data_IF_070868182741
#
_entry.id   IF_070868182741
#
_cell.length_a   1.000
_cell.length_b   1.000
_cell.length_c   1.000
_cell.angle_alpha   90.00
_cell.angle_beta   90.00
_cell.angle_gamma   90.00
#
_symmetry.space_group_name_H-M   'P 1'
#
loop_
_entity.id
_entity.type
_entity.pdbx_description
1 polymer ?
#
# COMPACT_ATOMS: atom_id res chain seq x y z
N UNK A 1 -27.28 57.15 5.55
CA UNK A 1 -26.56 56.69 6.48
C UNK A 1 -26.74 55.16 7.34
N UNK A 2 -28.07 54.40 6.54
CA UNK A 2 -28.57 53.03 6.94
C UNK A 2 -27.66 51.70 5.71
N UNK A 3 -27.04 52.27 5.32
CA UNK A 3 -26.38 50.83 4.27
C UNK A 3 -24.99 50.43 4.58
N UNK A 4 -24.14 51.36 5.79
CA UNK A 4 -22.79 50.67 5.74
C UNK A 4 -22.42 49.74 6.89
N UNK A 5 -23.72 49.93 7.68
CA UNK A 5 -24.05 48.67 8.92
C UNK A 5 -24.20 47.29 8.53
N UNK A 6 -25.01 46.81 7.29
CA UNK A 6 -25.53 45.89 6.92
C UNK A 6 -23.69 45.28 6.47
N UNK A 7 -23.25 45.71 5.77
CA UNK A 7 -21.61 44.99 5.24
C UNK A 7 -20.97 44.67 6.30
N UNK A 8 -21.03 45.34 7.59
CA UNK A 8 -19.75 45.02 8.86
C UNK A 8 -20.48 43.51 9.43
N UNK A 9 -21.31 43.26 9.57
CA UNK A 9 -22.24 42.23 10.44
C UNK A 9 -21.72 41.38 9.05
N UNK A 10 -21.76 40.82 7.83
CA UNK A 10 -21.88 39.84 6.80
C UNK A 10 -20.14 39.88 6.85
N UNK A 11 -19.47 40.38 6.96
CA UNK A 11 -18.11 40.17 7.10
C UNK A 11 -16.99 39.53 8.35
N UNK A 12 -17.67 40.08 9.55
CA UNK A 12 -17.05 39.08 10.81
C UNK A 12 -18.36 37.96 10.83
N UNK A 13 -19.13 37.51 10.46
CA UNK A 13 -19.83 35.95 10.32
C UNK A 13 -18.67 35.13 9.31
N UNK A 14 -18.13 35.72 8.49
CA UNK A 14 -17.40 35.07 7.50
C UNK A 14 -16.40 34.35 7.79
N UNK A 15 -15.82 35.51 9.24
CA UNK A 15 -14.35 35.34 9.42
C UNK A 15 -14.27 34.33 10.89
N UNK A 16 -15.21 33.92 11.37
CA UNK A 16 -15.70 32.90 12.27
C UNK A 16 -16.12 31.79 11.61
N UNK A 17 -16.55 31.73 10.75
CA UNK A 17 -16.98 30.45 9.91
C UNK A 17 -15.52 29.86 9.25
N UNK A 18 -14.16 30.63 9.18
CA UNK A 18 -13.36 30.41 8.53
C UNK A 18 -12.16 29.77 9.20
N UNK A 19 -12.17 30.48 11.04
CA UNK A 19 -11.54 30.19 11.90
C UNK A 19 -11.79 29.07 12.75
N UNK A 20 -13.12 29.07 12.67
CA UNK A 20 -13.53 27.38 13.21
C UNK A 20 -13.51 26.29 12.11
N UNK A 21 -13.21 26.57 10.94
CA UNK A 21 -13.17 25.45 10.31
C UNK A 21 -11.64 25.24 10.08
N UNK A 22 -10.58 26.28 10.36
CA UNK A 22 -9.39 26.11 10.62
C UNK A 22 -9.11 25.50 11.84
N UNK A 23 -9.79 25.59 13.13
CA UNK A 23 -9.13 25.23 14.23
C UNK A 23 -9.83 23.64 14.34
N UNK A 24 -10.81 22.89 13.50
CA UNK A 24 -11.30 21.63 13.28
C UNK A 24 -10.34 20.81 12.60
N UNK A 25 -9.94 21.43 11.70
CA UNK A 25 -8.66 20.86 10.30
C UNK A 25 -7.35 20.86 11.27
N UNK A 26 -7.19 22.25 12.11
CA UNK A 26 -5.82 21.60 12.81
C UNK A 26 -5.77 20.76 13.84
N UNK A 27 -7.23 20.65 14.90
CA UNK A 27 -7.30 19.78 15.80
C UNK A 27 -7.36 18.07 15.50
N UNK A 28 -7.95 18.11 13.84
CA UNK A 28 -7.59 16.82 13.16
C UNK A 28 -6.43 16.05 13.08
N UNK A 29 -6.12 17.27 12.29
CA UNK A 29 -4.64 16.91 12.26
C UNK A 29 -3.14 16.67 13.24
N UNK A 30 -3.81 17.50 14.32
CA UNK A 30 -2.77 17.37 15.87
C UNK A 30 -3.43 16.02 16.27
N UNK A 31 -4.57 15.44 16.22
CA UNK A 31 -4.56 14.56 16.72
C UNK A 31 -4.38 13.24 15.71
N UNK A 32 -3.85 13.19 14.60
CA UNK A 32 -3.43 12.73 13.65
C UNK A 32 -1.74 12.60 13.96
N UNK A 33 -0.95 13.55 14.15
CA UNK A 33 0.08 13.26 14.55
C UNK A 33 1.07 13.39 15.89
N UNK A 34 0.06 13.13 16.97
CA UNK A 34 -0.14 12.21 17.71
C UNK A 34 -0.04 10.41 17.68
N UNK A 35 -0.42 10.23 16.78
CA UNK A 35 -0.80 8.65 16.49
C UNK A 35 0.89 8.31 15.78
N UNK A 36 1.76 9.53 15.03
CA UNK A 36 3.17 9.11 14.20
C UNK A 36 3.43 8.44 15.15
N UNK A 37 3.86 6.87 15.50
CA UNK A 37 4.69 6.25 15.82
C UNK A 37 5.49 5.87 14.67
N UNK A 38 6.51 4.72 15.13
CA UNK A 38 7.38 4.24 13.63
C UNK A 38 6.58 3.59 12.69
N UNK A 39 7.22 3.72 11.33
CA UNK A 39 6.73 3.05 9.92
C UNK A 39 6.96 1.47 9.76
N UNK A 40 6.58 0.74 9.87
CA UNK A 40 6.96 -0.60 9.33
C UNK A 40 5.64 -1.26 8.88
N UNK A 41 5.95 -2.94 8.32
CA UNK A 41 4.81 -3.43 7.38
C UNK A 41 4.50 -4.57 7.34
N UNK A 42 3.38 -4.76 7.01
CA UNK A 42 2.16 -6.27 6.98
C UNK A 42 2.79 -7.66 6.35
N UNK A 43 3.46 -7.77 6.41
CA UNK A 43 4.47 -9.17 6.21
C UNK A 43 5.97 -9.23 6.19
N UNK A 44 6.27 -10.60 6.40
CA UNK A 44 7.41 -10.62 6.14
C UNK A 44 8.12 -10.75 4.73
N UNK A 45 7.29 -10.79 3.66
CA UNK A 45 7.36 -10.85 2.49
C UNK A 45 7.69 -9.90 2.01
N UNK A 46 6.60 -8.50 2.81
CA UNK A 46 6.87 -7.08 2.09
C UNK A 46 8.49 -6.54 2.72
N UNK A 47 9.29 -7.12 3.23
CA UNK A 47 10.40 -6.28 3.58
C UNK A 47 11.60 -7.07 2.61
N UNK A 48 11.14 -7.86 1.66
CA UNK A 48 12.08 -9.05 1.06
C UNK A 48 11.69 -8.99 -0.23
N UNK A 49 10.59 -8.57 -0.64
CA UNK A 49 10.17 -8.46 -2.29
C UNK A 49 10.52 -7.34 -2.52
N UNK A 50 11.20 -7.12 -3.90
CA UNK A 50 11.72 -6.23 -4.60
C UNK A 50 10.60 -5.24 -4.37
N UNK A 51 9.52 -5.07 -4.41
CA UNK A 51 8.94 -3.54 -4.44
C UNK A 51 7.97 -3.45 -3.41
N UNK A 52 7.82 -4.62 -2.20
CA UNK A 52 7.30 -4.68 -1.04
C UNK A 52 5.96 -5.03 -0.95
N UNK A 53 4.77 -4.89 -0.08
CA UNK A 53 3.77 -5.62 -0.13
C UNK A 53 2.27 -4.53 -1.34
N UNK A 54 2.17 -5.32 -1.58
CA UNK A 54 0.96 -4.27 -2.68
C UNK A 54 -0.18 -3.60 -1.68
N UNK A 55 -0.42 -2.18 -1.85
CA UNK A 55 -1.52 -1.43 -1.16
C UNK A 55 -3.06 -1.57 -2.06
N UNK A 56 -3.67 -2.31 -1.27
CA UNK A 56 -5.03 -2.26 -1.59
C UNK A 56 -6.00 -1.26 -1.14
N UNK A 57 -6.90 -0.65 -2.42
CA UNK A 57 -6.85 0.05 -2.36
C UNK A 57 -6.76 1.86 -2.32
N UNK A 58 -7.40 2.55 -3.14
CA UNK A 58 -6.76 3.90 -3.20
C UNK A 58 -6.74 4.69 -2.44
N UNK A 59 -8.36 4.80 -1.34
CA UNK A 59 -8.70 5.52 -0.35
C UNK A 59 -9.37 4.56 0.75
N UNK A 60 -9.81 4.96 1.51
CA UNK A 60 -10.63 3.79 2.43
C UNK A 60 -12.42 3.42 1.55
N UNK A 61 -12.64 4.15 1.08
CA UNK A 61 -13.81 4.13 0.53
C UNK A 61 -14.01 3.05 -0.95
N UNK A 62 -12.41 3.53 -1.51
CA UNK A 62 -11.63 1.82 -2.25
C UNK A 62 -11.29 0.47 -1.93
N UNK A 63 -10.66 0.97 -0.62
CA UNK A 63 -10.12 -0.09 -0.09
C UNK A 63 -11.29 -0.97 1.15
N UNK A 64 -12.45 -0.34 1.50
CA UNK A 64 -13.97 -1.10 1.80
C UNK A 64 -14.67 -1.66 0.84
N UNK A 65 -14.10 -1.57 -0.76
CA UNK A 65 -14.86 -2.45 -1.71
C UNK A 65 -13.59 -3.00 -2.73
N UNK A 66 -13.02 -3.62 -1.94
CA UNK A 66 -11.85 -4.98 -2.15
C UNK A 66 -11.17 -4.25 -3.17
N UNK A 67 -10.84 -2.94 -2.89
CA UNK A 67 -9.79 -1.48 -3.79
C UNK A 67 -10.21 -1.35 -5.15
N UNK A 68 -11.58 -1.21 -5.59
CA UNK A 68 -11.85 -1.15 -6.56
C UNK A 68 -11.91 0.54 -6.87
N UNK A 69 -11.17 0.44 -8.05
CA UNK A 69 -10.37 1.58 -8.47
C UNK A 69 -10.41 1.95 -10.21
N UNK A 70 -11.09 1.26 -10.91
CA UNK A 70 -10.92 1.32 -12.32
C UNK A 70 -12.03 2.25 -13.28
N UNK A 71 -13.08 1.61 -12.26
CA UNK A 71 -14.62 1.95 -12.94
C UNK A 71 -15.09 3.24 -11.94
N UNK A 72 -14.65 4.13 -10.90
CA UNK A 72 -14.73 5.15 -10.30
C UNK A 72 -14.56 6.71 -10.83
N UNK A 73 -14.85 7.54 -10.43
CA UNK A 73 -14.95 9.32 -10.62
C UNK A 73 -15.02 10.47 -9.41
N UNK A 74 -14.17 10.91 -9.73
CA UNK A 74 -14.89 12.13 -8.55
C UNK A 74 -13.38 11.74 -7.07
N UNK A 75 -12.00 11.24 -7.81
CA UNK A 75 -11.19 10.94 -6.96
C UNK A 75 -10.13 11.51 -7.09
N UNK A 76 -9.12 11.99 -6.57
CA UNK A 76 -7.65 12.26 -6.71
C UNK A 76 -6.85 11.61 -6.91
N UNK A 77 -6.37 10.78 -6.20
CA UNK A 77 -6.23 9.59 -6.49
C UNK A 77 -6.01 8.44 -7.49
N UNK A 78 -6.66 8.78 -8.32
CA UNK A 78 -7.43 7.85 -9.57
C UNK A 78 -6.43 8.23 -10.82
N UNK A 79 -5.48 9.50 -10.25
CA UNK A 79 -4.05 9.57 -11.15
C UNK A 79 -3.45 8.31 -10.93
N UNK A 80 -3.55 7.50 -10.06
CA UNK A 80 -2.37 6.48 -9.93
C UNK A 80 -3.67 4.92 -10.38
N UNK A 81 -4.88 4.92 -10.83
CA UNK A 81 -6.27 3.85 -10.97
C UNK A 81 -6.26 4.03 -12.02
N UNK A 82 -7.27 4.90 -12.51
CA UNK A 82 -7.83 5.22 -13.92
C UNK A 82 -7.86 6.44 -13.84
N UNK A 83 -6.37 7.08 -14.72
CA UNK A 83 -6.81 8.74 -14.65
C UNK A 83 -7.54 9.37 -15.19
N UNK A 84 -8.95 9.04 -16.03
CA UNK A 84 -10.05 8.95 -16.14
C UNK A 84 -11.20 9.57 -14.81
N UNK A 85 -10.99 9.01 -14.22
CA UNK A 85 -11.54 8.97 -13.02
C UNK A 85 -11.37 10.18 -12.27
N UNK A 86 -10.60 10.59 -12.18
CA UNK A 86 -9.75 12.42 -11.76
C UNK A 86 -11.06 13.37 -11.99
N UNK A 87 -11.96 13.00 -13.11
CA UNK A 87 -12.92 14.08 -13.62
C UNK A 87 -13.66 14.10 -12.49
N UNK A 88 -14.24 15.60 -12.40
CA UNK A 88 -14.85 15.94 -11.54
C UNK A 88 -15.81 17.16 -11.67
N UNK A 89 -17.16 17.49 -11.26
CA UNK A 89 -17.92 18.59 -11.39
C UNK A 89 -17.29 20.16 -10.31
N UNK A 90 -16.52 19.48 -9.41
CA UNK A 90 -16.48 20.74 -8.15
C UNK A 90 -14.74 20.06 -7.85
N UNK A 91 -13.91 21.02 -7.34
CA UNK A 91 -12.58 20.94 -6.97
C UNK A 91 -12.88 19.97 -5.49
N UNK A 92 -11.92 19.25 -5.11
CA UNK A 92 -12.01 17.90 -4.02
C UNK A 92 -10.69 18.00 -3.52
N UNK A 93 -10.18 18.24 -2.00
CA UNK A 93 -9.51 17.93 -0.97
C UNK A 93 -9.38 16.73 -0.97
N UNK A 94 -8.28 15.74 -0.79
CA UNK A 94 -8.63 14.31 0.13
C UNK A 94 -7.30 14.27 0.91
N UNK A 95 -7.60 13.46 2.01
CA UNK A 95 -6.68 13.02 2.92
C UNK A 95 -6.75 11.65 3.40
N UNK A 96 -6.18 10.66 3.27
CA UNK A 96 -6.16 9.18 3.64
C UNK A 96 -4.91 8.59 4.27
N UNK A 97 -4.99 7.93 5.82
CA UNK A 97 -4.15 7.59 6.29
C UNK A 97 -5.04 6.31 7.38
N UNK A 98 -4.40 5.53 7.98
CA UNK A 98 -4.68 4.37 8.77
C UNK A 98 -3.86 3.98 10.03
N UNK A 99 -4.28 2.69 10.45
CA UNK A 99 -3.54 2.21 11.07
C UNK A 99 -3.59 0.57 10.73
N UNK A 100 -2.35 0.14 10.61
CA UNK A 100 -2.24 -1.40 10.00
C UNK A 100 -1.72 -2.27 11.43
N UNK A 101 -2.44 -3.50 11.87
CA UNK A 101 -2.43 -4.13 12.49
C UNK A 101 -1.80 -5.76 11.45
N UNK A 102 -0.46 -6.68 11.97
CA UNK A 102 0.23 -7.43 11.31
C UNK A 102 0.27 -8.89 12.42
N UNK A 103 -0.50 -9.96 11.77
CA UNK A 103 -0.05 -11.09 13.14
C UNK A 103 0.32 -12.22 11.86
N UNK A 104 1.81 -13.00 12.29
CA UNK A 104 2.27 -13.76 11.45
C UNK A 104 2.67 -14.72 12.87
N UNK A 105 2.37 -15.87 12.38
CA UNK A 105 2.61 -17.52 12.93
C UNK A 105 3.07 -18.42 11.96
N UNK A 106 4.47 -18.92 11.90
CA UNK A 106 5.40 -19.76 11.55
C UNK A 106 5.44 -20.76 12.57
N UNK A 107 5.20 -22.07 11.94
CA UNK A 107 5.60 -23.28 12.77
C UNK A 107 6.87 -23.51 11.98
N UNK A 108 7.90 -24.03 12.67
CA UNK A 108 9.03 -24.47 11.94
C UNK A 108 8.55 -26.46 12.62
N UNK A 109 8.75 -27.40 11.38
CA UNK A 109 8.51 -28.87 11.58
C UNK A 109 9.96 -29.48 11.79
N UNK A 110 10.72 -28.59 12.63
CA UNK A 110 12.08 -29.80 13.22
C UNK A 110 11.26 -30.22 14.88
N UNK A 111 12.57 -31.15 15.09
CA UNK A 111 12.06 -31.94 15.92
C UNK A 111 11.31 -31.43 17.30
N UNK A 112 10.59 -30.50 18.23
CA UNK A 112 10.32 -30.00 18.92
C UNK A 112 9.07 -28.77 18.72
N UNK A 113 8.71 -28.40 17.53
CA UNK A 113 7.60 -27.75 16.96
C UNK A 113 7.76 -26.50 17.16
N UNK A 114 8.54 -25.82 17.30
CA UNK A 114 8.75 -23.98 17.22
C UNK A 114 7.81 -23.00 16.58
N UNK A 115 7.13 -22.44 17.55
CA UNK A 115 6.04 -21.59 16.91
C UNK A 115 6.49 -20.27 17.51
N UNK A 116 7.04 -19.42 15.99
CA UNK A 116 7.56 -18.55 16.53
C UNK A 116 5.99 -17.58 16.01
N UNK A 117 6.17 -16.35 17.03
CA UNK A 117 4.28 -15.00 16.79
C UNK A 117 5.06 -13.95 16.85
N UNK A 118 4.56 -13.27 15.73
CA UNK A 118 4.83 -11.76 15.45
C UNK A 118 3.70 -11.11 15.48
N UNK A 119 3.47 -10.37 16.10
CA UNK A 119 2.43 -8.98 16.67
C UNK A 119 2.88 -7.67 16.23
N UNK A 120 2.55 -6.42 14.85
CA UNK A 120 3.32 -5.48 15.03
C UNK A 120 2.25 -4.83 14.85
N UNK A 121 2.11 -3.44 14.88
CA UNK A 121 1.34 -2.24 14.87
C UNK A 121 1.84 -0.89 14.22
N UNK A 122 1.51 -0.58 12.79
CA UNK A 122 2.05 0.71 12.26
C UNK A 122 0.94 1.63 11.62
N UNK A 123 1.26 2.57 11.68
CA UNK A 123 0.82 3.97 11.39
C UNK A 123 0.68 3.94 9.53
N UNK A 124 -0.62 4.20 8.86
CA UNK A 124 -0.32 4.19 7.22
C UNK A 124 -0.64 5.71 6.66
N UNK A 125 0.47 6.01 5.97
CA UNK A 125 0.16 7.44 5.00
C UNK A 125 -0.15 6.68 3.98
N UNK A 126 -1.67 6.34 3.52
CA UNK A 126 -1.84 5.99 1.82
C UNK A 126 -2.16 7.23 0.73
N UNK A 127 -2.32 8.43 1.68
CA UNK A 127 -1.98 9.37 0.29
C UNK A 127 -2.89 10.97 0.39
N UNK A 128 -2.65 11.55 0.11
CA UNK A 128 -3.52 13.36 -0.36
C UNK A 128 -3.82 13.67 -1.96
N UNK A 129 -4.46 13.99 -2.20
CA UNK A 129 -4.54 14.63 -3.21
C UNK A 129 -5.64 15.87 -3.58
N UNK A 130 -5.55 16.61 -4.78
CA UNK A 130 -6.50 17.51 -4.96
C UNK A 130 -7.27 17.53 -6.63
N UNK A 131 -8.27 17.60 -6.61
CA UNK A 131 -8.76 17.59 -8.28
C UNK A 131 -9.22 19.45 -8.41
N UNK A 132 -9.17 20.10 -9.24
CA UNK A 132 -9.57 21.20 -9.82
C UNK A 132 -10.25 21.40 -11.19
N UNK A 133 -11.55 21.49 -11.37
CA UNK A 133 -12.19 21.28 -12.92
C UNK A 133 -11.90 22.46 -13.38
N UNK A 134 -10.96 23.12 -13.98
CA UNK A 134 -10.51 24.05 -15.13
C UNK A 134 -11.06 24.63 -15.78
N UNK A 135 -12.25 23.70 -16.62
CA UNK A 135 -13.11 24.19 -17.67
C UNK A 135 -14.70 22.46 -16.61
N UNK A 136 -15.93 23.34 -16.06
CA UNK A 136 -16.80 22.56 -15.63
C UNK A 136 -17.23 21.51 -17.19
N UNK A 137 -17.49 20.51 -16.40
CA UNK A 137 -18.01 19.74 -17.72
C UNK A 137 -17.37 19.37 -18.84
N UNK A 138 -15.50 19.90 -19.05
CA UNK A 138 -14.94 19.47 -19.57
C UNK A 138 -13.41 18.83 -19.69
N UNK A 139 -12.87 19.84 -18.69
CA UNK A 139 -11.16 19.38 -18.66
C UNK A 139 -11.54 19.66 -16.82
N UNK A 140 -10.79 18.54 -16.46
CA UNK A 140 -10.18 18.47 -15.05
C UNK A 140 -8.47 18.31 -14.87
N UNK A 141 -8.03 18.77 -13.59
CA UNK A 141 -6.89 18.49 -13.12
C UNK A 141 -6.55 18.07 -12.27
N UNK A 142 -5.80 16.78 -11.64
CA UNK A 142 -5.52 16.68 -10.49
C UNK A 142 -3.73 16.74 -10.29
N UNK A 143 -3.29 16.71 -8.86
CA UNK A 143 -2.42 16.31 -8.46
C UNK A 143 -2.59 15.53 -7.17
N UNK A 144 -1.85 14.51 -7.10
CA UNK A 144 -1.42 12.97 -6.18
C UNK A 144 -0.55 12.62 -5.35
N UNK A 145 -0.29 12.31 -4.34
CA UNK A 145 0.51 11.58 -3.82
C UNK A 145 0.04 10.23 -2.83
N UNK A 146 0.75 9.31 -3.15
CA UNK A 146 -0.27 7.55 -2.64
C UNK A 146 0.86 6.80 -2.33
N UNK A 147 0.69 6.21 -0.99
CA UNK A 147 1.67 4.93 -1.09
C UNK A 147 1.34 3.60 -2.27
N UNK A 148 2.50 3.22 -2.55
CA UNK A 148 2.71 2.47 -3.90
C UNK A 148 2.81 1.23 -3.16
N UNK A 149 3.58 0.44 -2.56
CA UNK A 149 4.41 -0.95 -1.55
C UNK A 149 5.09 -0.37 -0.66
N UNK A 150 4.78 -1.26 0.15
CA UNK A 150 4.99 -1.08 1.95
C UNK A 150 5.98 -2.54 2.20
N UNK A 151 7.22 -1.66 2.47
CA UNK A 151 8.49 -2.24 3.30
C UNK A 151 9.22 -2.54 4.63
N UNK A 152 9.11 -1.61 5.56
CA UNK A 152 8.79 -1.86 6.44
C UNK A 152 8.32 -2.64 6.96
N UNK A 153 8.98 -3.59 8.17
CA UNK A 153 8.79 -4.69 9.42
C UNK A 153 9.18 -4.69 10.24
N UNK A 154 8.69 -5.73 11.21
CA UNK A 154 9.94 -6.12 12.41
C UNK A 154 9.26 -7.40 12.80
N UNK A 155 10.48 -7.84 12.80
CA UNK A 155 10.15 -9.39 13.49
C UNK A 155 11.27 -9.91 14.60
N UNK A 156 11.28 -10.62 15.67
CA UNK A 156 12.10 -10.92 16.55
C UNK A 156 11.45 -12.79 17.03
N UNK A 157 13.01 -13.23 16.98
CA UNK A 157 13.19 -14.75 17.37
C UNK A 157 14.39 -15.27 18.37
N UNK A 158 13.78 -15.70 19.74
CA UNK A 158 14.81 -16.31 20.41
C UNK A 158 14.26 -18.22 20.14
N UNK A 159 16.14 -18.24 19.67
CA UNK A 159 16.37 -19.64 20.26
C UNK A 159 16.65 -20.20 20.99
N UNK A 160 16.24 -21.18 21.78
CA UNK A 160 16.57 -21.60 22.96
C UNK A 160 16.91 -23.18 23.08
N UNK A 161 17.58 -23.15 24.02
CA UNK A 161 18.60 -24.59 24.06
C UNK A 161 17.19 -25.05 25.15
N UNK A 162 17.59 -26.82 25.36
CA UNK A 162 16.99 -27.29 26.07
C UNK A 162 16.65 -27.26 27.42
N UNK A 163 17.40 -26.74 28.00
CA UNK A 163 17.81 -25.90 29.19
C UNK A 163 17.16 -24.64 29.34
N UNK A 164 16.11 -23.82 28.24
CA UNK A 164 15.53 -22.55 28.34
C UNK A 164 16.52 -21.59 28.43
N UNK A 165 17.79 -21.85 27.96
CA UNK A 165 19.20 -20.55 27.39
C UNK A 165 18.80 -20.35 26.59
N UNK A 166 18.54 -19.07 26.13
CA UNK A 166 18.74 -18.36 25.09
C UNK A 166 19.65 -18.39 24.26
N UNK A 167 20.01 -19.24 23.00
CA UNK A 167 21.11 -19.43 22.17
C UNK A 167 21.18 -18.16 20.63
N UNK A 168 20.38 -17.88 20.48
CA UNK A 168 20.32 -16.77 19.46
C UNK A 168 19.26 -15.94 19.26
N UNK A 169 19.17 -14.53 19.21
CA UNK A 169 18.54 -13.37 19.22
C UNK A 169 18.42 -13.06 17.68
N UNK A 170 17.11 -13.48 16.82
CA UNK A 170 17.61 -12.93 15.35
C UNK A 170 16.37 -12.17 15.21
N UNK A 171 16.62 -10.89 14.06
CA UNK A 171 15.81 -9.74 14.18
C UNK A 171 15.33 -9.36 12.52
N UNK A 172 14.51 -9.19 12.35
CA UNK A 172 14.22 -8.31 11.47
C UNK A 172 13.64 -6.83 11.44
N UNK A 173 14.14 -5.80 10.99
CA UNK A 173 13.60 -4.74 11.40
C UNK A 173 13.56 -4.12 9.90
N UNK A 174 12.62 -3.74 9.07
CA UNK A 174 12.44 -3.07 8.29
C UNK A 174 11.61 -1.41 8.14
N UNK A 175 11.97 -0.42 7.51
CA UNK A 175 11.22 0.48 7.69
C UNK A 175 10.87 1.29 6.04
N UNK A 176 10.14 2.07 6.12
CA UNK A 176 9.53 3.09 4.76
C UNK A 176 9.26 2.56 3.60
N UNK A 177 8.78 2.83 2.42
CA UNK A 177 8.13 1.93 1.67
C UNK A 177 8.33 3.07 -0.01
N UNK A 178 7.19 2.41 -0.98
CA UNK A 178 7.15 2.93 -2.40
C UNK A 178 6.10 3.79 -2.31
N UNK A 179 6.48 4.88 -2.62
CA UNK A 179 5.31 6.22 -2.91
C UNK A 179 5.21 6.34 -4.43
N UNK A 180 4.62 7.30 -4.92
CA UNK A 180 3.99 7.61 -6.27
C UNK A 180 3.14 9.07 -6.13
N UNK A 181 3.98 10.16 -6.72
CA UNK A 181 3.16 11.62 -6.46
C UNK A 181 3.12 11.75 -8.02
N UNK A 182 2.10 12.35 -8.65
CA UNK A 182 1.67 12.54 -9.94
C UNK A 182 0.72 13.62 -9.99
N UNK A 183 0.78 13.85 -11.65
CA UNK A 183 -0.03 14.70 -12.18
C UNK A 183 -1.52 14.17 -13.14
N UNK A 184 -2.41 14.42 -13.12
CA UNK A 184 -3.48 13.90 -14.08
C UNK A 184 -3.99 15.25 -14.96
N UNK A 185 -4.55 14.74 -16.62
CA UNK A 185 -5.62 15.13 -17.05
C UNK A 185 -6.66 15.04 -17.46
N UNK A 186 -7.84 14.93 -16.93
CA UNK A 186 -8.77 14.33 -17.75
C UNK A 186 -9.92 15.07 -18.37
N UNK A 187 -10.12 14.66 -19.66
CA UNK A 187 -11.11 15.73 -20.65
C UNK A 187 -12.31 14.82 -20.95
N UNK A 188 -13.37 15.07 -20.75
CA UNK A 188 -14.57 14.83 -21.30
C UNK A 188 -15.00 15.39 -23.56
N UNK A 189 -14.38 14.35 -23.91
CA UNK A 189 -14.58 14.43 -25.40
C UNK A 189 -16.43 14.35 -25.76
N UNK A 190 -16.77 13.32 -25.24
CA UNK A 190 -18.12 13.19 -25.61
C UNK A 190 -19.00 13.23 -24.34
N UNK A 191 -20.65 13.48 -23.89
CA UNK A 191 -21.17 13.03 -23.00
C UNK A 191 -21.10 11.45 -22.39
N UNK A 192 -20.70 10.60 -23.12
CA UNK A 192 -20.78 9.41 -22.63
C UNK A 192 -19.34 9.02 -22.25
N UNK A 193 -18.08 9.62 -22.78
CA UNK A 193 -16.72 9.26 -22.75
C UNK A 193 -16.00 10.11 -22.00
N UNK A 194 -15.57 9.51 -20.88
CA UNK A 194 -14.39 10.14 -20.39
C UNK A 194 -12.39 9.97 -20.76
N UNK A 195 -11.67 10.52 -20.63
CA UNK A 195 -10.67 10.09 -21.39
C UNK A 195 -9.56 10.93 -20.16
N UNK A 196 -8.16 10.10 -19.84
CA UNK A 196 -7.41 10.91 -18.90
C UNK A 196 -6.09 10.33 -19.56
N UNK A 197 -4.92 10.99 -18.81
CA UNK A 197 -3.52 11.05 -18.70
C UNK A 197 -3.35 11.28 -17.18
N UNK A 198 -1.91 10.44 -17.42
CA UNK A 198 -1.14 11.12 -16.15
C UNK A 198 0.08 10.70 -16.17
N UNK A 199 0.68 11.59 -15.58
CA UNK A 199 2.53 10.86 -15.19
C UNK A 199 2.81 11.18 -13.50
N UNK A 200 3.51 10.26 -13.57
CA UNK A 200 3.69 10.64 -12.30
C UNK A 200 5.40 9.63 -11.97
N UNK A 201 6.17 10.25 -10.79
CA UNK A 201 7.18 9.35 -10.34
C UNK A 201 7.51 8.43 -9.00
N UNK A 202 7.36 7.09 -9.27
CA UNK A 202 7.55 5.94 -8.18
C UNK A 202 8.77 6.33 -7.77
N UNK A 203 8.92 6.71 -6.05
CA UNK A 203 9.84 6.77 -5.65
C UNK A 203 9.63 6.18 -4.22
N UNK A 204 11.00 6.24 -3.47
CA UNK A 204 11.12 5.70 -1.90
C UNK A 204 12.60 4.95 -1.99
N UNK A 205 12.51 5.03 -0.07
CA UNK A 205 14.07 4.59 -0.18
C UNK A 205 13.65 3.92 1.32
N UNK A 206 13.45 2.20 1.05
CA UNK A 206 12.97 1.45 2.72
C UNK A 206 14.23 1.27 3.08
N UNK A 207 14.71 0.61 3.74
CA UNK A 207 15.73 0.37 4.63
C UNK A 207 15.29 -0.94 5.31
N UNK A 208 15.85 -2.01 5.16
CA UNK A 208 15.98 -3.70 6.09
C UNK A 208 17.56 -3.96 6.51
N UNK A 209 16.90 -4.35 8.05
CA UNK A 209 17.87 -4.70 8.97
C UNK A 209 17.75 -5.62 9.17
N UNK A 210 18.73 -6.77 8.85
CA UNK A 210 18.91 -8.09 9.74
C UNK A 210 19.44 -8.32 10.49
N UNK A 211 19.43 -8.62 11.64
CA UNK A 211 20.45 -8.72 12.86
C UNK A 211 20.03 -10.46 13.47
N UNK A 212 21.51 -10.85 13.58
CA UNK A 212 21.16 -12.33 14.54
C UNK A 212 23.17 -12.01 15.41
N UNK A 213 22.21 -12.53 17.06
CA UNK A 213 23.30 -12.12 17.66
C UNK A 213 23.02 -13.54 18.37
N UNK A 214 24.60 -14.33 18.54
CA UNK A 214 24.68 -15.96 19.18
C UNK A 214 24.59 -15.44 20.56
N UNK A 215 24.75 -16.23 21.78
CA UNK A 215 25.21 -15.81 22.78
C UNK A 215 25.42 -17.32 23.58
N UNK A 216 26.62 -16.95 24.37
CA UNK A 216 27.19 -18.64 24.84
C UNK A 216 26.40 -18.84 25.99
N UNK A 217 26.02 -20.31 25.78
CA UNK A 217 25.27 -21.16 27.00
C UNK A 217 26.19 -21.48 28.11
N UNK A 218 27.51 -21.03 28.17
CA UNK A 218 28.32 -21.30 29.52
C UNK A 218 27.82 -20.59 30.68
N UNK A 219 26.78 -19.68 30.51
CA UNK A 219 26.47 -18.52 31.81
C UNK A 219 24.78 -18.63 31.46
N UNK A 220 24.43 -18.96 32.89
CA UNK A 220 22.79 -18.62 32.86
C UNK A 220 22.26 -17.83 32.78
N UNK A 221 21.37 -17.51 31.81
CA UNK A 221 20.35 -16.18 31.62
C UNK A 221 21.42 -15.27 30.57
N UNK A 222 21.05 -14.68 29.44
CA UNK A 222 21.71 -14.21 28.57
C UNK A 222 23.61 -13.69 28.39
N UNK A 223 24.01 -15.16 28.21
CA UNK A 223 25.23 -15.32 28.63
C UNK A 223 25.91 -14.42 27.54
N UNK A 224 27.42 -14.30 27.52
CA UNK A 224 28.43 -13.64 26.68
C UNK A 224 28.23 -13.85 25.22
N UNK A 225 27.58 -12.75 24.52
CA UNK A 225 27.89 -12.53 22.98
C UNK A 225 28.83 -13.35 22.31
N UNK A 226 28.85 -14.27 21.65
CA UNK A 226 29.83 -14.73 20.63
C UNK A 226 30.11 -14.38 19.75
N UNK A 227 28.93 -14.17 19.03
CA UNK A 227 29.13 -13.64 17.53
C UNK A 227 27.74 -12.61 17.66
N UNK A 228 27.72 -11.62 16.56
CA UNK A 228 26.43 -10.88 15.83
C UNK A 228 27.08 -10.25 14.69
N UNK A 229 26.26 -10.29 14.10
CA UNK A 229 25.83 -9.87 12.50
C UNK A 229 25.02 -9.45 12.62
N UNK A 230 24.86 -8.40 11.36
CA UNK A 230 24.01 -7.51 11.40
C UNK A 230 24.07 -6.65 10.08
N UNK A 231 23.29 -6.96 9.11
CA UNK A 231 22.90 -6.28 7.61
C UNK A 231 22.26 -4.94 7.15
N UNK A 232 22.25 -3.82 7.08
CA UNK A 232 21.32 -3.16 6.93
C UNK A 232 21.65 -3.11 5.31
N UNK A 233 20.52 -3.15 4.83
CA UNK A 233 20.08 -3.26 3.08
C UNK A 233 19.21 -2.14 3.02
N UNK A 234 19.83 -1.02 2.26
CA UNK A 234 19.08 0.49 2.50
C UNK A 234 18.79 0.28 0.50
N UNK A 235 17.50 0.53 0.03
CA UNK A 235 17.30 1.25 -1.54
C UNK A 235 16.97 2.39 -1.45
N UNK A 236 17.17 2.82 -2.92
CA UNK A 236 16.97 4.25 -3.39
C UNK A 236 16.03 4.11 -4.85
N UNK A 237 14.57 3.87 -4.56
CA UNK A 237 14.23 4.11 -6.31
C UNK A 237 13.75 4.93 -6.49
N UNK A 238 13.96 5.34 -7.66
CA UNK A 238 13.06 6.48 -8.31
C UNK A 238 12.97 6.19 -10.27
N UNK A 239 11.74 5.99 -10.49
CA UNK A 239 11.08 6.18 -12.09
C UNK A 239 10.38 7.12 -12.40
N UNK A 240 9.80 7.40 -13.34
CA UNK A 240 9.14 8.42 -13.94
C UNK A 240 7.81 7.32 -15.16
N UNK A 241 6.69 7.32 -15.08
CA UNK A 241 5.71 6.78 -15.38
C UNK A 241 4.36 6.92 -16.13
N UNK A 242 4.08 6.75 -16.63
CA UNK A 242 2.60 7.26 -17.42
C UNK A 242 1.41 6.28 -17.39
N UNK A 243 0.07 6.84 -17.20
CA UNK A 243 -1.12 6.00 -17.09
C UNK A 243 -2.20 6.76 -18.41
N UNK A 244 -2.67 5.76 -18.90
CA UNK A 244 -3.41 6.41 -19.87
C UNK A 244 -4.84 5.52 -19.31
N UNK A 245 -6.11 6.41 -19.40
CA UNK A 245 -7.27 5.93 -19.10
C UNK A 245 -8.35 6.39 -19.75
N UNK A 246 -9.36 5.40 -19.41
CA UNK A 246 -11.01 5.79 -20.30
C UNK A 246 -11.99 5.90 -19.33
N UNK A 247 -13.26 5.93 -19.37
CA UNK A 247 -14.31 6.07 -18.79
C UNK A 247 -15.68 5.92 -19.45
N UNK A 248 -16.41 5.15 -20.18
CA UNK A 248 -17.70 4.69 -20.89
C UNK A 248 -18.93 4.69 -19.93
N UNK A 249 -19.74 5.87 -19.97
CA UNK A 249 -21.29 5.51 -19.31
C UNK A 249 -22.06 4.87 -20.85
N UNK A 250 -21.97 3.93 -20.12
CA UNK A 250 -23.27 3.02 -21.21
C UNK A 250 -24.31 3.41 -20.73
N UNK A 251 -25.06 4.15 -19.65
CA UNK A 251 -26.32 4.11 -19.56
C UNK A 251 -25.81 5.69 -17.90
N UNK A 252 -27.22 6.34 -17.36
CA UNK A 252 -26.83 6.40 -15.86
C UNK A 252 -26.68 5.66 -14.93
N UNK A 253 -26.70 4.44 -15.12
CA UNK A 253 -26.53 3.33 -14.12
C UNK A 253 -25.18 2.64 -14.40
N UNK A 254 -24.95 2.27 -15.48
CA UNK A 254 -23.59 1.45 -16.05
C UNK A 254 -22.28 2.39 -16.77
N UNK A 255 -21.03 1.93 -15.88
CA UNK A 255 -20.11 2.77 -16.29
C UNK A 255 -18.68 1.01 -16.80
N UNK A 256 -17.79 1.52 -18.05
CA UNK A 256 -16.94 0.48 -17.73
C UNK A 256 -15.89 1.83 -17.84
N UNK A 257 -14.55 1.09 -17.02
CA UNK A 257 -13.44 1.60 -17.22
C UNK A 257 -12.49 0.88 -17.77
N UNK A 258 -11.32 1.44 -18.31
CA UNK A 258 -9.98 1.17 -19.06
C UNK A 258 -9.53 1.76 -18.49
N UNK A 259 -7.87 0.89 -18.22
CA UNK A 259 -6.66 1.89 -17.59
C UNK A 259 -5.43 0.95 -18.43
N UNK A 260 -4.54 1.59 -18.82
CA UNK A 260 -3.23 0.91 -19.47
C UNK A 260 -1.88 1.86 -18.58
N UNK A 261 -0.87 1.34 -18.00
CA UNK A 261 0.18 1.25 -17.49
C UNK A 261 0.86 0.74 -18.51
N UNK A 262 1.81 1.61 -19.42
CA UNK A 262 3.01 1.20 -20.16
C UNK A 262 4.40 0.74 -19.03
N UNK A 263 5.09 -0.47 -19.40
CA UNK A 263 6.00 -0.51 -18.44
C UNK A 263 7.11 0.39 -18.85
N UNK A 264 7.82 1.15 -17.45
CA UNK A 264 8.61 1.66 -17.31
C UNK A 264 10.34 1.38 -17.03
N UNK A 265 11.38 2.06 -17.12
CA UNK A 265 12.76 2.46 -16.36
C UNK A 265 12.52 2.86 -14.71
N UNK A 266 12.62 2.08 -14.22
CA UNK A 266 12.96 2.59 -12.78
C UNK A 266 14.64 2.78 -12.37
N UNK A 267 14.99 3.39 -11.83
CA UNK A 267 16.69 3.42 -11.15
C UNK A 267 16.23 2.47 -9.65
N UNK A 268 17.05 1.61 -9.16
CA UNK A 268 17.27 1.25 -7.65
C UNK A 268 18.69 1.58 -7.42
N UNK A 269 19.15 2.29 -6.50
CA UNK A 269 20.21 2.06 -5.88
C UNK A 269 20.23 1.32 -4.16
N UNK A 270 21.08 0.52 -4.35
CA UNK A 270 21.28 -0.41 -2.96
C UNK A 270 22.15 0.05 -2.34
N UNK A 271 22.55 0.00 -1.45
CA UNK A 271 23.63 0.23 -0.30
C UNK A 271 23.19 -1.16 1.14
N UNK A 272 24.34 -1.66 0.93
CA UNK A 272 24.89 -2.90 2.02
C UNK A 272 25.82 -2.38 3.03
N UNK A 273 24.85 -2.22 4.29
CA UNK A 273 26.12 -2.36 5.20
C UNK A 273 26.50 -3.43 5.78
N UNK A 274 26.91 -3.73 6.05
CA UNK A 274 27.41 -5.40 6.65
C UNK A 274 28.42 -4.71 8.35
N UNK A 275 27.73 -5.01 9.03
CA UNK A 275 28.58 -5.41 10.10
C UNK A 275 28.77 -6.49 11.34
N UNK A 276 29.73 -6.52 11.95
CA UNK A 276 30.49 -7.85 12.46
C UNK A 276 31.07 -7.49 13.95
N UNK A 277 31.44 -7.60 14.81
CA UNK A 277 32.11 -7.67 16.30
C UNK A 277 33.08 -6.47 15.95
N UNK A 278 34.07 -6.80 14.85
CA UNK A 278 35.03 -6.06 14.49
C UNK A 278 35.15 -5.23 13.45
N UNK A 279 34.17 -5.57 12.58
CA UNK A 279 34.70 -5.02 11.28
C UNK A 279 33.11 -4.15 10.80
N UNK A 280 33.60 -3.57 9.59
CA UNK A 280 32.15 -2.70 8.94
C UNK A 280 32.68 -2.80 7.87
N UNK A 281 31.68 -3.44 6.66
CA UNK A 281 31.52 -3.07 5.47
C UNK A 281 30.79 -2.11 4.69
N UNK A 282 31.22 -1.56 3.62
CA UNK A 282 30.03 -0.65 2.66
C UNK A 282 30.30 -1.11 0.83
N UNK A 283 28.89 -1.73 0.83
CA UNK A 283 28.95 -1.77 -1.02
C UNK A 283 27.85 -1.01 -1.42
N UNK A 284 28.25 -0.25 -2.62
CA UNK A 284 26.56 0.28 -3.13
C UNK A 284 26.95 -0.13 -4.49
N UNK A 285 25.62 -0.34 -4.93
CA UNK A 285 25.23 -0.96 -6.42
C UNK A 285 24.08 0.12 -6.97
N UNK A 286 24.34 0.17 -8.04
CA UNK A 286 23.05 1.13 -8.97
C UNK A 286 22.62 0.07 -10.35
N UNK A 287 21.29 -0.16 -9.58
CA UNK A 287 20.50 -1.30 -10.61
C UNK A 287 19.70 -0.02 -11.81
N UNK A 288 19.48 -1.05 -12.96
CA UNK A 288 18.07 -0.36 -13.55
C UNK A 288 17.13 -1.12 -13.47
N UNK A 289 16.47 -1.58 -13.42
CA UNK A 289 14.89 -2.23 -13.70
C UNK A 289 13.44 -1.67 -14.31
N UNK A 290 13.54 -2.98 -15.16
CA UNK A 290 12.15 -2.37 -16.15
C UNK A 290 10.72 -3.11 -15.51
N UNK A 291 10.09 -1.97 -15.42
CA UNK A 291 8.77 -1.95 -14.36
C UNK A 291 7.97 -2.80 -15.19
N UNK A 292 7.04 -3.62 -15.14
CA UNK A 292 6.23 -4.17 -16.61
C UNK A 292 4.98 -3.49 -16.83
N UNK A 293 4.45 -3.97 -17.90
CA UNK A 293 3.05 -3.14 -17.97
C UNK A 293 1.84 -3.95 -17.27
N UNK A 294 1.20 -2.87 -17.17
CA UNK A 294 -0.34 -3.14 -16.45
C UNK A 294 -1.92 -2.65 -17.23
N UNK A 295 -2.29 -3.60 -17.40
CA UNK A 295 -3.86 -3.05 -18.46
C UNK A 295 -4.95 -3.72 -16.66
N UNK A 296 -6.25 -2.80 -16.89
CA UNK A 296 -7.09 -2.60 -16.20
C UNK A 296 -7.89 -2.71 -16.43
N UNK A 297 -9.09 -3.56 -16.34
CA UNK A 297 -10.23 -3.32 -16.63
C UNK A 297 -11.76 -3.21 -15.57
N UNK A 298 -12.64 -2.58 -15.51
CA UNK A 298 -13.85 -2.11 -14.85
C UNK A 298 -14.95 -1.89 -15.10
N UNK A 299 -15.74 -1.99 -13.96
CA UNK A 299 -17.49 -2.32 -14.36
C UNK A 299 -18.09 -1.66 -12.98
N UNK A 300 -18.82 -0.66 -12.82
CA UNK A 300 -19.63 -0.43 -12.28
C UNK A 300 -20.63 -0.44 -12.65
N UNK A 301 -21.79 -1.31 -11.69
CA UNK A 301 -23.36 -0.89 -12.38
C UNK A 301 -24.37 -0.52 -10.76
N UNK A 302 -25.48 0.37 -11.20
CA UNK A 302 -26.19 1.04 -10.35
C UNK A 302 -27.37 0.22 -10.63
N UNK A 303 -28.18 -0.35 -8.89
CA UNK A 303 -29.36 -0.86 -9.40
C UNK A 303 -30.76 0.38 -9.03
N UNK A 304 -31.60 -0.11 -9.98
CA UNK A 304 -32.74 1.20 -9.92
C UNK A 304 -33.31 0.82 -8.30
N UNK A 305 -33.62 1.51 -7.76
CA UNK A 305 -34.42 1.37 -6.34
C UNK A 305 -34.12 2.18 -5.05
N UNK A 306 -34.65 2.32 -4.19
CA UNK A 306 -34.79 3.58 -2.96
C UNK A 306 -33.07 3.90 -2.26
N UNK A 307 -32.47 2.82 -2.27
CA UNK A 307 -31.39 2.47 -1.80
C UNK A 307 -30.05 2.49 -2.92
N UNK A 308 -30.43 2.64 -3.89
CA UNK A 308 -29.48 2.36 -5.49
C UNK A 308 -28.11 1.75 -5.04
N UNK A 309 -28.26 0.88 -4.76
CA UNK A 309 -26.76 -0.09 -4.51
C UNK A 309 -26.63 -0.48 -5.47
N UNK A 310 -24.67 -0.10 -5.49
CA UNK A 310 -23.85 0.00 -7.27
C UNK A 310 -22.89 -1.41 -6.68
N UNK A 311 -22.70 -1.95 -7.84
CA UNK A 311 -21.76 -2.85 -7.72
C UNK A 311 -20.46 -2.55 -8.51
N UNK A 312 -19.21 -2.85 -7.96
CA UNK A 312 -18.15 -2.80 -8.67
C UNK A 312 -17.39 -4.21 -8.75
N UNK A 313 -16.78 -4.23 -9.98
CA UNK A 313 -15.72 -4.92 -10.51
C UNK A 313 -14.34 -4.58 -11.35
N UNK A 314 -13.64 -4.74 -10.66
CA UNK A 314 -12.35 -4.40 -11.39
C UNK A 314 -11.07 -5.81 -11.65
N UNK A 315 -10.72 -6.13 -12.86
CA UNK A 315 -9.81 -6.88 -13.03
C UNK A 315 -8.30 -6.21 -13.95
N UNK A 316 -7.00 -6.68 -12.72
CA UNK A 316 -5.82 -5.93 -12.95
C UNK A 316 -4.69 -7.44 -13.45
N UNK A 317 -4.62 -7.22 -14.71
CA UNK A 317 -3.13 -7.59 -15.38
C UNK A 317 -1.92 -7.02 -15.25
N UNK A 318 -1.07 -8.02 -14.69
CA UNK A 318 0.47 -7.29 -14.76
C UNK A 318 1.73 -8.24 -15.86
N UNK A 319 2.29 -7.57 -16.35
CA UNK A 319 3.08 -8.39 -17.36
C UNK A 319 4.49 -8.72 -16.46
N UNK A 320 4.49 -9.05 -15.12
CA UNK A 320 5.36 -9.16 -14.18
C UNK A 320 6.64 -9.86 -15.03
N UNK A 321 6.18 -11.19 -15.70
CA UNK A 321 7.11 -12.06 -16.59
C UNK A 321 8.06 -10.89 -17.59
N UNK A 322 8.26 -9.90 -17.77
CA UNK A 322 8.38 -9.15 -18.55
C UNK A 322 9.48 -8.44 -17.76
N UNK A 323 9.48 -8.36 -16.43
CA UNK A 323 10.90 -7.70 -15.81
C UNK A 323 12.14 -7.72 -15.29
N UNK A 324 12.97 -7.02 -16.04
CA UNK A 324 14.25 -7.39 -16.12
C UNK A 324 15.01 -6.51 -15.14
N UNK A 325 16.32 -7.02 -14.12
CA UNK A 325 17.34 -6.00 -14.01
C UNK A 325 18.55 -5.86 -14.63
N UNK A 326 19.06 -4.86 -14.79
CA UNK A 326 20.23 -4.47 -15.34
C UNK A 326 21.59 -4.94 -14.54
N UNK A 327 22.68 -5.64 -14.40
CA UNK A 327 23.24 -6.17 -14.17
C UNK A 327 24.63 -5.26 -13.79
N UNK A 328 25.70 -5.19 -13.18
CA UNK A 328 26.66 -4.42 -12.91
C UNK A 328 27.68 -5.09 -14.25
N UNK A 329 27.43 -5.57 -15.34
CA UNK A 329 27.98 -5.77 -16.19
C UNK A 329 27.34 -5.29 -17.38
N UNK A 330 26.08 -4.53 -17.15
CA UNK A 330 25.33 -4.21 -18.01
C UNK A 330 24.72 -4.27 -18.63
N UNK A 331 24.33 -6.10 -18.78
CA UNK A 331 23.21 -7.10 -19.50
C UNK A 331 21.73 -7.15 -18.47
N UNK A 332 20.87 -7.26 -19.27
CA UNK A 332 19.60 -7.17 -18.86
C UNK A 332 19.36 -8.81 -18.43
N UNK A 333 18.97 -9.25 -17.32
CA UNK A 333 18.40 -10.26 -17.17
C UNK A 333 17.09 -10.40 -16.43
N UNK A 334 16.22 -11.38 -16.72
CA UNK A 334 15.10 -11.56 -16.49
C UNK A 334 15.08 -11.98 -14.85
N UNK A 335 13.78 -11.21 -14.05
CA UNK A 335 13.66 -11.68 -12.55
C UNK A 335 13.26 -12.86 -11.99
N UNK A 336 12.59 -13.48 -13.17
CA UNK A 336 11.88 -14.86 -12.94
C UNK A 336 10.18 -14.67 -12.00
N UNK A 337 9.92 -13.65 -12.47
CA UNK A 337 8.39 -13.30 -12.15
C UNK A 337 7.53 -13.79 -12.95
N UNK A 338 6.25 -13.98 -12.16
CA UNK A 338 5.04 -14.54 -12.47
C UNK A 338 3.71 -13.69 -13.04
N UNK A 339 3.44 -13.75 -14.16
CA UNK A 339 2.16 -12.58 -14.40
C UNK A 339 1.24 -12.92 -13.33
N UNK A 340 0.31 -11.53 -12.71
CA UNK A 340 -0.60 -11.61 -12.40
C UNK A 340 -2.07 -10.83 -13.01
N UNK A 341 -3.13 -11.82 -12.31
CA UNK A 341 -4.18 -11.37 -12.56
C UNK A 341 -5.06 -11.05 -11.28
N UNK A 342 -5.22 -9.82 -10.41
CA UNK A 342 -5.89 -9.69 -9.58
C UNK A 342 -7.57 -9.24 -9.88
N UNK A 343 -8.24 -9.85 -8.66
CA UNK A 343 -9.40 -9.44 -8.93
C UNK A 343 -10.17 -8.69 -7.94
N UNK A 344 -10.81 -7.71 -8.32
CA UNK A 344 -11.55 -6.82 -6.82
C UNK A 344 -12.83 -6.58 -7.14
N UNK A 345 -13.85 -7.01 -6.06
CA UNK A 345 -14.92 -6.92 -6.01
C UNK A 345 -15.73 -6.10 -5.03
N UNK A 346 -16.72 -5.17 -5.42
CA UNK A 346 -17.20 -4.04 -4.23
C UNK A 346 -18.66 -3.65 -4.44
N UNK A 347 -19.61 -3.76 -3.55
CA UNK A 347 -20.78 -3.36 -2.96
C UNK A 347 -20.41 -2.03 -2.66
N UNK A 348 -21.58 -0.80 -3.13
CA UNK A 348 -21.46 0.35 -1.97
C UNK A 348 -23.30 0.30 -2.01
N UNK A 349 -23.85 0.44 -0.58
CA UNK A 349 -25.24 1.13 -0.49
C UNK A 349 -25.69 2.03 0.04
N UNK A 350 -26.50 2.91 -0.23
CA UNK A 350 -26.89 4.71 0.15
C UNK A 350 -27.95 4.03 1.13
N UNK A 351 -27.86 4.36 2.63
CA UNK A 351 -28.97 4.59 3.52
C UNK A 351 -29.03 5.69 4.25
N UNK A 352 -29.90 6.41 4.27
CA UNK A 352 -30.13 7.91 4.18
C UNK A 352 -28.99 8.75 4.06
N UNK A 353 -28.78 9.59 4.58
CA UNK A 353 -27.06 10.09 4.32
C UNK A 353 -25.56 8.81 4.62
N UNK A 354 -25.67 7.56 4.64
CA UNK A 354 -24.72 6.96 5.31
C UNK A 354 -24.42 5.92 3.82
N UNK A 355 -23.58 5.72 3.49
CA UNK A 355 -23.30 4.51 2.76
C UNK A 355 -22.22 3.11 3.51
N UNK A 356 -22.91 2.26 2.92
CA UNK A 356 -22.28 0.95 3.41
C UNK A 356 -21.41 0.38 2.53
N UNK A 357 -20.45 -0.19 2.64
CA UNK A 357 -19.62 -1.02 1.58
C UNK A 357 -18.57 -2.32 2.00
N UNK A 358 -18.45 -2.80 1.10
CA UNK A 358 -17.88 -4.35 1.38
C UNK A 358 -17.23 -4.28 -0.07
N UNK A 359 -16.24 -5.45 0.06
CA UNK A 359 -15.73 -5.74 -0.70
C UNK A 359 -14.50 -7.33 -0.66
N UNK A 360 -14.41 -7.83 -1.56
CA UNK A 360 -13.48 -8.73 -1.78
C UNK A 360 -12.26 -8.78 -2.67
N UNK A 361 -11.19 -8.92 -1.97
CA UNK A 361 -10.22 -9.13 -3.33
C UNK A 361 -9.28 -10.40 -3.35
N UNK A 362 -8.41 -10.82 -4.41
CA UNK A 362 -7.68 -11.82 -4.98
C UNK A 362 -6.21 -11.15 -5.32
N UNK A 363 -5.57 -11.53 -5.04
CA UNK A 363 -4.05 -10.85 -5.74
C UNK A 363 -3.20 -11.80 -5.52
N UNK A 364 -2.66 -12.65 -6.71
CA UNK A 364 -1.59 -13.58 -6.95
C UNK A 364 -0.11 -12.95 -6.46
N UNK A 365 0.54 -13.81 -6.08
CA UNK A 365 1.91 -13.22 -5.61
C UNK A 365 2.95 -13.45 -6.99
N UNK A 366 3.33 -12.17 -7.32
CA UNK A 366 4.29 -12.24 -8.73
C UNK A 366 5.95 -12.61 -8.47
N UNK A 367 6.07 -12.76 -6.93
CA UNK A 367 7.16 -13.73 -6.69
C UNK A 367 7.65 -14.77 -6.88
N UNK A 368 6.09 -15.61 -6.50
CA UNK A 368 5.98 -16.85 -6.38
C UNK A 368 4.83 -17.39 -7.12
N UNK A 369 5.06 -18.53 -7.70
CA UNK A 369 3.86 -19.77 -8.13
C UNK A 369 2.49 -19.78 -6.81
N UNK A 370 2.02 -19.63 -7.40
CA UNK A 370 1.01 -20.42 -6.31
C UNK A 370 0.87 -19.53 -4.79
N UNK A 371 1.74 -19.02 -4.47
CA UNK A 371 1.35 -17.98 -3.35
C UNK A 371 0.20 -16.68 -3.33
N UNK A 372 -0.67 -16.57 -2.79
CA UNK A 372 -1.53 -15.67 -2.92
C UNK A 372 -2.40 -15.03 -1.70
N UNK A 373 -2.88 -13.75 -1.88
CA UNK A 373 -3.43 -13.01 -0.78
C UNK A 373 -4.90 -12.54 -0.67
N UNK A 374 -6.16 -13.06 -0.12
CA UNK A 374 -7.27 -12.79 -0.27
C UNK A 374 -7.50 -11.74 0.97
N UNK A 375 -8.03 -10.57 0.31
CA UNK A 375 -8.78 -9.60 1.09
C UNK A 375 -10.17 -9.54 1.02
N UNK A 376 -10.77 -9.40 2.62
CA UNK A 376 -12.07 -9.44 2.69
C UNK A 376 -12.59 -7.57 3.41
N UNK A 377 -13.30 -6.94 3.09
CA UNK A 377 -12.83 -5.30 3.41
C UNK A 377 -14.26 -5.12 3.34
N UNK A 378 -14.82 -4.02 4.52
CA UNK A 378 -15.95 -3.21 4.86
C UNK A 378 -16.06 -1.52 5.47
N UNK A 379 -16.73 -1.13 5.06
CA UNK A 379 -16.70 0.10 5.48
C UNK A 379 -17.68 0.79 5.69
N UNK A 380 -17.60 2.16 5.79
CA UNK A 380 -18.62 3.57 6.37
C UNK A 380 -18.43 4.58 5.75
N UNK A 381 -19.36 5.17 5.26
CA UNK A 381 -18.99 6.85 4.72
C UNK A 381 -20.34 7.58 5.15
N UNK A 382 -20.22 8.65 5.59
CA UNK A 382 -20.87 9.48 6.09
C UNK A 382 -20.23 10.97 5.96
N UNK A 383 -21.41 12.01 6.46
CA UNK A 383 -21.16 13.02 5.55
C UNK A 383 -21.34 14.31 6.93
N UNK A 384 -20.02 14.69 7.66
CA UNK A 384 -20.59 16.10 8.55
C UNK A 384 -19.99 17.37 7.93
N UNK A 385 -21.38 18.64 7.64
CA UNK A 385 -21.24 19.39 7.26
C UNK A 385 -21.12 19.47 5.28
N UNK A 386 -19.40 20.20 5.04
CA UNK A 386 -18.92 20.29 3.64
C UNK A 386 -18.21 18.85 3.82
N UNK A 387 -17.67 17.93 4.58
CA UNK A 387 -16.83 16.91 4.51
C UNK A 387 -17.03 15.89 4.62
N UNK A 388 -17.05 14.88 3.40
CA UNK A 388 -17.28 13.65 3.37
C UNK A 388 -16.14 12.51 4.03
N UNK A 389 -16.71 11.80 4.84
CA UNK A 389 -15.36 10.72 5.57
C UNK A 389 -16.03 9.74 5.23
N UNK A 390 -14.76 8.88 4.64
CA UNK A 390 -14.92 7.67 4.52
C UNK A 390 -14.06 6.29 5.81
N UNK A 391 -14.50 5.48 6.31
CA UNK A 391 -13.73 4.78 7.28
C UNK A 391 -13.91 3.25 6.45
N UNK A 392 -12.88 2.65 6.66
CA UNK A 392 -12.59 1.02 6.08
C UNK A 392 -11.80 0.26 6.94
N UNK A 393 -12.10 -1.24 7.32
CA UNK A 393 -11.43 -2.31 7.56
C UNK A 393 -11.40 -3.14 6.60
N UNK A 394 -9.84 -3.88 6.30
CA UNK A 394 -9.56 -4.67 5.73
C UNK A 394 -8.90 -5.86 6.15
N UNK A 395 -9.24 -7.04 5.99
CA UNK A 395 -8.83 -8.10 6.56
C UNK A 395 -8.00 -9.12 5.15
N UNK A 396 -6.39 -9.18 5.48
CA UNK A 396 -6.10 -10.19 4.48
C UNK A 396 -5.56 -11.02 5.16
N UNK A 397 -5.35 -11.83 4.33
CA UNK A 397 -5.13 -13.84 4.59
C UNK A 397 -4.34 -14.56 3.12
N UNK A 398 -2.56 -14.41 3.94
CA UNK A 398 -1.98 -15.61 2.73
C UNK A 398 -1.79 -16.31 3.61
N UNK A 399 -1.22 -17.27 2.60
CA UNK A 399 -1.06 -18.84 3.07
C UNK A 399 -0.08 -18.79 2.52
N UNK A 400 1.51 -19.10 3.15
CA UNK A 400 2.32 -19.77 2.36
C UNK A 400 2.83 -21.13 2.91
N UNK A 401 3.23 -22.49 1.81
CA UNK A 401 4.16 -23.50 1.93
C UNK A 401 5.49 -23.05 1.49
N UNK A 402 6.41 -23.05 2.65
CA UNK A 402 7.72 -22.48 1.76
C UNK A 402 8.90 -23.88 2.57
N UNK A 403 9.88 -23.63 1.23
CA UNK A 403 10.96 -24.39 1.39
C UNK A 403 12.30 -23.38 1.77
N UNK A 404 12.00 -21.94 2.00
CA UNK A 404 13.17 -21.28 2.30
C UNK A 404 13.36 -21.18 3.39
N UNK A 405 14.04 -21.45 4.11
CA UNK A 405 14.83 -20.91 5.36
C UNK A 405 15.43 -19.32 5.34
N UNK A 406 14.98 -18.93 6.60
CA UNK A 406 15.34 -17.88 6.57
C UNK A 406 16.87 -17.32 6.49
N UNK A 407 17.32 -18.19 7.37
CA UNK A 407 18.72 -17.83 8.51
C UNK A 407 19.88 -19.26 7.64
N UNK A 408 21.28 -19.41 7.66
CA UNK A 408 21.61 -20.06 7.30
C UNK A 408 21.69 -21.19 8.44
N UNK A 409 21.35 -22.28 8.97
CA UNK A 409 21.95 -23.25 9.12
C UNK A 409 23.10 -23.51 8.88
N UNK A 410 24.34 -24.01 9.55
CA UNK A 410 26.00 -24.59 9.48
C UNK A 410 25.39 -25.57 8.37
N UNK A 411 26.23 -25.76 7.73
CA UNK A 411 26.74 -26.97 6.73
C UNK A 411 26.96 -27.82 7.43
N UNK A 412 27.62 -27.91 8.84
CA UNK A 412 28.18 -28.79 9.86
C UNK A 412 26.68 -29.91 10.38
N UNK A 413 25.82 -29.59 10.59
CA UNK A 413 24.41 -30.04 11.02
C UNK A 413 24.29 -31.42 10.34
N UNK A 414 24.27 -32.78 10.99
CA UNK A 414 23.97 -34.15 10.04
C UNK A 414 22.47 -33.96 10.29
N UNK A 415 21.57 -33.10 9.78
CA UNK A 415 19.73 -33.34 9.81
C UNK A 415 19.87 -32.49 8.62
N UNK A 416 20.79 -31.78 8.21
CA UNK A 416 20.59 -30.92 6.95
C UNK A 416 19.88 -31.78 5.56
N UNK A 417 19.59 -32.96 5.47
CA UNK A 417 19.34 -33.92 4.22
C UNK A 417 17.51 -33.94 4.24
N UNK A 418 17.26 -33.06 5.74
CA UNK A 418 15.77 -33.58 5.94
C UNK A 418 15.24 -32.30 5.13
N UNK A 419 14.03 -32.14 4.16
CA UNK A 419 12.79 -31.28 3.73
C UNK A 419 12.12 -30.43 4.40
N UNK A 420 12.75 -29.75 5.11
CA UNK A 420 11.79 -28.67 5.90
C UNK A 420 11.18 -27.49 5.88
N UNK A 421 9.74 -28.01 5.58
CA UNK A 421 8.40 -27.20 5.74
C UNK A 421 7.99 -26.65 6.68
N UNK A 422 8.01 -25.19 5.66
CA UNK A 422 7.28 -24.23 6.61
C UNK A 422 6.25 -23.57 6.46
N UNK A 423 5.51 -23.78 7.28
CA UNK A 423 4.10 -23.24 7.33
C UNK A 423 3.95 -21.81 7.82
N UNK A 424 3.70 -20.75 7.20
CA UNK A 424 3.73 -19.52 7.51
C UNK A 424 1.94 -18.85 7.34
N UNK A 425 1.30 -18.72 8.12
CA UNK A 425 0.02 -18.23 8.16
C UNK A 425 0.11 -16.89 8.40
N UNK A 426 0.03 -15.91 7.75
CA UNK A 426 0.08 -14.47 7.69
C UNK A 426 -1.34 -14.06 7.53
N UNK A 427 -1.90 -12.91 8.47
CA UNK A 427 -2.72 -12.35 8.88
C UNK A 427 -3.02 -10.50 8.94
N UNK A 428 -3.05 -10.03 8.39
CA UNK A 428 -2.75 -8.50 8.17
C UNK A 428 -4.45 -7.72 8.24
N UNK A 429 -4.72 -6.67 9.40
CA UNK A 429 -5.86 -5.96 9.28
C UNK A 429 -5.19 -4.70 9.31
N UNK A 430 -6.14 -3.77 8.54
CA UNK A 430 -5.79 -2.57 7.67
C UNK A 430 -6.81 -1.59 8.41
N UNK A 431 -6.83 -0.25 8.44
CA UNK A 431 -7.97 0.13 9.49
C UNK A 431 -7.98 1.84 8.23
N UNK A 432 -8.54 2.12 7.65
CA UNK A 432 -8.34 3.13 6.93
C UNK A 432 -9.24 4.07 7.32
N UNK A 433 -8.89 5.59 7.45
CA UNK A 433 -9.69 6.50 7.52
C UNK A 433 -9.11 7.83 6.17
N UNK A 434 -10.36 8.40 5.56
CA UNK A 434 -10.37 9.21 4.71
C UNK A 434 -11.46 10.16 4.88
N UNK A 435 -10.57 11.83 4.72
CA UNK A 435 -11.07 12.75 4.53
C UNK A 435 -11.71 13.61 3.54
N UNK A 436 -13.01 13.88 2.67
CA UNK A 436 -13.08 14.55 1.26
C UNK A 436 -13.65 16.16 1.77
N UNK A 437 -13.25 17.00 1.12
CA UNK A 437 -13.60 18.43 1.51
C UNK A 437 -14.05 19.01 0.07
N UNK A 438 -14.82 19.16 0.05
CA UNK A 438 -15.66 19.49 -1.67
C UNK A 438 -15.66 20.98 -1.55
N UNK A 439 -14.63 21.68 -2.58
CA UNK A 439 -14.01 23.24 -2.67
C UNK A 439 -15.10 24.30 -3.79
#
# INVERSE_FOLDING_TARGET
>A
MKSQIITKNFIFKSWDYTLYRLSVICVLLIFQMVFIAPLSSYTYRGAFDQFGDNIVGLDAGSAAKGGTSVAITNNPLSVFGNPAGVFADRGMFLFTSGIVSTFERRVHYDNDSTTALNDNMFFDFSGIGIIYPVKRDKLTVAFAESAAGDYNYTYEEELRSPAALLTNLNTVDSEGGLRRAGFSVAYNPLKSLLTGISIYNLYGSPENTVSSTTYSTAVADRGAVVSQEKDILKHEFSGTALSIGALYHISGRTRMGLSYKPGFEMTDKTKLTEHTLTTVTKTGTKYKFKYPESLSLGLSFRFPGPSEPTLFLDVVHTNWSEAKAKTGSGKWINCGYVDTMEWHIGAEHTAKSKKFRYGLAFLPDYSRKGSQKAVVSCGLGFKIWVIDFDVSGQYFMRRNTLEDRLFHVPEDDPDFERINFEITDEYTKRFLFTGKIKL
#
